data_IF_582644739668
#
_entry.id   IF_582644739668
#
_cell.length_a   1.000
_cell.length_b   1.000
_cell.length_c   1.000
_cell.angle_alpha   90.00
_cell.angle_beta   90.00
_cell.angle_gamma   90.00
#
_symmetry.space_group_name_H-M   'P 1'
#
loop_
_entity.id
_entity.type
_entity.pdbx_description
1 polymer ?
#
# COMPACT_ATOMS: atom_id res chain seq x y z
N UNK A 1 -15.03 5.46 19.39
CA UNK A 1 -14.44 6.52 18.29
C UNK A 1 -12.62 6.47 18.14
N UNK A 2 -12.62 5.03 18.54
CA UNK A 2 -11.03 4.37 18.23
C UNK A 2 -10.53 3.67 16.66
N UNK A 3 -11.58 3.17 16.01
CA UNK A 3 -11.37 2.79 14.74
C UNK A 3 -10.71 3.69 13.35
N UNK A 4 -10.74 4.55 13.44
CA UNK A 4 -9.67 5.76 13.04
C UNK A 4 -8.25 5.60 12.75
N UNK A 5 -7.92 5.71 14.00
CA UNK A 5 -6.29 5.39 14.34
C UNK A 5 -5.91 4.35 13.51
N UNK A 6 -6.33 2.84 14.12
CA UNK A 6 -5.74 1.89 13.65
C UNK A 6 -5.79 1.78 12.14
N UNK A 7 -6.37 2.39 11.28
CA UNK A 7 -6.47 1.85 9.94
C UNK A 7 -5.54 2.58 9.79
N UNK A 8 -5.61 3.99 9.98
CA UNK A 8 -4.26 4.90 9.32
C UNK A 8 -2.62 4.77 9.73
N UNK A 9 -2.84 3.73 10.89
CA UNK A 9 -1.55 3.35 11.34
C UNK A 9 -0.80 2.03 10.53
N UNK A 10 -1.69 0.98 10.62
CA UNK A 10 -1.20 0.07 9.12
C UNK A 10 -1.25 0.45 7.68
N UNK A 11 -2.11 1.30 7.16
CA UNK A 11 -1.49 2.03 5.97
C UNK A 11 -0.09 2.58 5.46
N UNK A 12 -0.03 3.42 6.82
CA UNK A 12 1.28 3.54 6.51
C UNK A 12 2.55 2.49 6.85
N UNK A 13 2.52 1.17 7.96
CA UNK A 13 3.41 0.56 7.86
C UNK A 13 3.13 -0.38 6.25
N UNK A 14 2.21 -0.56 5.78
CA UNK A 14 1.89 -0.96 4.37
C UNK A 14 2.86 -0.20 3.27
N UNK A 15 2.69 1.14 3.48
CA UNK A 15 3.19 1.45 2.70
C UNK A 15 4.89 1.64 2.35
N UNK A 16 5.22 1.84 3.93
CA UNK A 16 6.78 1.71 4.22
C UNK A 16 7.26 0.85 3.67
N UNK A 17 6.79 -0.27 3.73
CA UNK A 17 7.05 -1.60 3.21
C UNK A 17 7.38 -2.14 2.02
N UNK A 18 5.85 -1.66 1.20
CA UNK A 18 5.67 -1.07 -0.34
C UNK A 18 6.77 -0.64 -0.70
N UNK A 19 7.54 0.24 -0.16
CA UNK A 19 8.85 1.45 -0.68
C UNK A 19 9.91 0.57 -0.31
N UNK A 20 10.16 -0.30 0.70
CA UNK A 20 11.43 -0.87 1.06
C UNK A 20 11.19 -1.90 -0.21
N UNK A 21 10.46 -3.05 0.06
CA UNK A 21 10.44 -3.89 -1.61
C UNK A 21 10.20 -3.45 -2.86
N UNK A 22 10.10 -2.09 -2.88
CA UNK A 22 10.60 -1.62 -4.51
C UNK A 22 11.45 -1.14 -4.60
N UNK A 23 12.33 -0.94 -3.66
CA UNK A 23 13.69 -0.20 -3.60
C UNK A 23 14.46 -1.29 -3.69
N UNK A 24 14.21 -2.85 -3.47
CA UNK A 24 14.94 -3.86 -3.60
C UNK A 24 14.10 -4.93 -4.23
N UNK A 25 13.73 -4.68 -5.61
CA UNK A 25 12.92 -5.37 -6.41
C UNK A 25 13.75 -6.33 -7.43
N UNK A 26 14.80 -5.80 -7.09
CA UNK A 26 15.95 -6.49 -7.87
C UNK A 26 15.87 -7.91 -7.41
N UNK A 27 15.86 -8.05 -6.08
CA UNK A 27 16.06 -9.84 -5.12
C UNK A 27 14.61 -9.92 -5.32
N UNK A 28 13.81 -9.67 -5.66
CA UNK A 28 12.08 -10.22 -5.28
C UNK A 28 12.11 -11.18 -6.57
N UNK A 29 11.07 -12.25 -6.36
CA UNK A 29 11.05 -13.16 -7.54
C UNK A 29 10.00 -13.86 -6.92
N UNK A 30 9.09 -14.97 -7.84
CA UNK A 30 8.15 -16.01 -8.27
C UNK A 30 8.00 -16.42 -6.23
N UNK A 31 9.32 -16.93 -5.70
CA UNK A 31 9.61 -17.34 -4.68
C UNK A 31 9.44 -16.90 -3.55
N UNK A 32 9.66 -15.08 -3.25
CA UNK A 32 9.62 -14.50 -2.33
C UNK A 32 8.31 -14.67 -1.51
N UNK A 33 8.77 -15.04 0.01
CA UNK A 33 7.52 -15.11 1.22
C UNK A 33 8.12 -14.30 2.15
N UNK A 34 7.20 -14.17 2.92
CA UNK A 34 7.05 -13.39 4.16
C UNK A 34 6.50 -11.68 3.68
N UNK A 35 7.45 -11.19 4.73
CA UNK A 35 6.52 -9.31 5.14
C UNK A 35 6.49 -8.96 3.53
N UNK A 36 7.83 -9.33 2.60
CA UNK A 36 7.30 -8.49 1.30
C UNK A 36 6.35 -8.74 0.38
N UNK A 37 5.90 -9.95 0.65
CA UNK A 37 4.69 -10.90 -0.23
C UNK A 37 3.40 -10.38 0.29
N UNK A 38 3.76 -10.43 1.96
CA UNK A 38 2.18 -10.41 2.40
C UNK A 38 2.03 -8.80 2.03
N UNK A 39 2.94 -8.18 2.06
CA UNK A 39 2.76 -6.11 1.85
C UNK A 39 1.76 -6.16 0.31
N UNK A 40 2.64 -6.88 -0.27
CA UNK A 40 2.16 -6.66 -1.83
C UNK A 40 1.13 -7.29 -2.01
N UNK A 41 0.43 -8.67 -1.50
CA UNK A 41 -0.71 -9.00 -1.61
C UNK A 41 -1.74 -8.81 -0.77
N UNK A 42 -1.40 -7.73 0.18
CA UNK A 42 -2.48 -7.01 1.20
C UNK A 42 -2.85 -5.83 0.34
N UNK A 43 -1.73 -5.20 -0.89
CA UNK A 43 -1.69 -3.77 -1.01
C UNK A 43 -2.97 -3.95 -2.52
N UNK A 44 -2.52 -5.12 -3.36
CA UNK A 44 -3.78 -5.61 -3.92
C UNK A 44 -4.86 -6.17 -3.71
N UNK A 45 -5.58 -6.88 -2.60
CA UNK A 45 -6.78 -6.83 -1.86
C UNK A 45 -7.17 -6.13 -1.97
N UNK A 46 -6.39 -4.66 -1.23
CA UNK A 46 -7.20 -3.53 -0.82
C UNK A 46 -7.66 -2.64 -2.17
N UNK A 47 -6.50 -3.03 -3.16
CA UNK A 47 -7.32 -2.54 -4.55
C UNK A 47 -8.58 -3.17 -5.08
N UNK A 48 -8.52 -4.33 -4.89
CA UNK A 48 -10.01 -5.14 -5.44
C UNK A 48 -11.01 -5.14 -4.34
N UNK A 49 -11.26 -4.91 -3.45
CA UNK A 49 -11.77 -4.32 -2.71
C UNK A 49 -12.29 -2.93 -1.98
N UNK A 50 -11.64 -2.18 -2.84
CA UNK A 50 -11.86 -1.15 -2.73
C UNK A 50 -11.67 0.10 -1.76
N UNK A 51 -10.85 -0.72 -0.86
CA UNK A 51 -9.71 -0.08 0.90
C UNK A 51 -9.12 1.18 0.69
N UNK A 52 -7.69 0.53 -0.96
CA UNK A 52 -6.97 1.32 -1.58
C UNK A 52 -7.20 2.21 -2.31
N UNK A 53 -6.94 3.17 -2.99
CA UNK A 53 -6.71 3.86 -4.38
C UNK A 53 -5.72 4.42 -4.97
N UNK A 54 -5.33 3.98 -6.33
CA UNK A 54 -4.30 4.82 -6.60
C UNK A 54 -4.24 6.02 -6.59
N UNK A 55 -5.61 6.62 -6.61
CA UNK A 55 -5.51 8.56 -6.57
C UNK A 55 -7.07 8.59 -5.75
N UNK A 56 -7.27 9.93 -5.18
CA UNK A 56 -8.17 10.04 -4.68
C UNK A 56 -8.15 11.65 -4.60
N UNK A 57 -9.62 11.89 -4.53
CA UNK A 57 -10.04 13.26 -4.10
C UNK A 57 -9.91 13.96 -3.16
N UNK A 58 -8.93 14.51 -3.13
CA UNK A 58 -9.36 15.80 -1.56
C UNK A 58 -10.30 16.59 -1.68
N UNK A 59 -10.56 17.26 -0.60
CA UNK A 59 -11.54 18.20 -0.16
C UNK A 59 -11.77 19.49 -0.93
N UNK A 60 -10.32 20.11 -1.24
CA UNK A 60 -9.95 21.07 -2.16
C UNK A 60 -10.66 20.77 -3.29
N UNK A 61 -10.43 19.56 -4.11
CA UNK A 61 -10.65 19.76 -5.10
C UNK A 61 -9.38 18.61 -6.07
N UNK A 62 -8.13 18.61 -5.26
CA UNK A 62 -6.67 18.20 -6.22
C UNK A 62 -7.13 16.56 -5.92
N UNK A 63 -6.44 16.30 -6.79
CA UNK A 63 -5.91 14.33 -6.85
C UNK A 63 -4.63 14.24 -6.20
N UNK A 64 -4.67 13.50 -4.78
CA UNK A 64 -3.70 13.01 -4.37
C UNK A 64 -3.34 11.71 -5.01
N UNK A 65 -2.10 11.33 -5.39
CA UNK A 65 -2.00 10.09 -6.07
C UNK A 65 -0.68 9.42 -5.32
N UNK A 66 -1.54 8.51 -4.84
CA UNK A 66 -0.59 7.08 -3.87
C UNK A 66 0.50 6.58 -4.22
N UNK A 67 1.97 7.18 -4.91
CA UNK A 67 2.48 6.18 -5.51
C UNK A 67 2.91 4.91 -5.51
N UNK A 68 3.11 4.92 -3.85
CA UNK A 68 3.16 3.54 -3.09
C UNK A 68 2.09 2.33 -3.85
N UNK A 69 0.89 2.97 -3.81
CA UNK A 69 0.24 1.44 -4.88
C UNK A 69 0.51 1.32 -5.97
N UNK A 70 1.28 1.78 -6.92
CA UNK A 70 1.30 1.85 -7.75
C UNK A 70 2.49 0.68 -8.23
N UNK A 71 3.50 0.94 -6.96
CA UNK A 71 4.97 0.23 -6.76
C UNK A 71 4.65 -1.12 -6.24
N UNK A 72 3.54 -1.41 -5.41
CA UNK A 72 2.49 -2.84 -5.08
C UNK A 72 2.28 -3.78 -6.17
#
# INVERSE_FOLDING_TARGET
>A
MLRGNKRFIMSEKLKEQINLAWENRASLSPKTKGIDRDAIESSIAGLDNGSLRVASRLDDGQWLVNQWIKKA
#
